data_IF_793685248516
#
_entry.id   IF_793685248516
#
_cell.length_a   1.000
_cell.length_b   1.000
_cell.length_c   1.000
_cell.angle_alpha   90.00
_cell.angle_beta   90.00
_cell.angle_gamma   90.00
#
_symmetry.space_group_name_H-M   'P 1'
#
loop_
_entity.id
_entity.type
_entity.pdbx_description
1 polymer ?
#
# COMPACT_ATOMS: atom_id res chain seq x y z
N UNK A 1 -9.15 -12.97 7.29
CA UNK A 1 -8.22 -11.64 7.63
C UNK A 1 -8.59 -10.72 6.28
N UNK A 2 -8.94 -9.49 6.17
CA UNK A 2 -8.59 -9.16 5.11
C UNK A 2 -7.77 -7.89 5.44
N UNK A 3 -7.15 -8.23 4.07
CA UNK A 3 -5.35 -7.25 3.76
C UNK A 3 -5.62 -6.73 2.76
N UNK A 4 -5.28 -5.06 2.97
CA UNK A 4 -5.54 -4.00 1.72
C UNK A 4 -4.00 -3.57 1.61
N UNK A 5 -3.45 -4.29 0.02
CA UNK A 5 -2.06 -3.71 -0.60
C UNK A 5 -2.16 -2.49 -1.15
N UNK A 6 -1.25 -1.78 -0.90
CA UNK A 6 -1.64 -0.60 -1.50
C UNK A 6 0.08 -0.52 -2.35
N UNK A 7 -0.56 0.43 -3.16
CA UNK A 7 0.53 1.11 -4.34
C UNK A 7 0.53 2.65 -3.87
N UNK A 8 1.37 3.18 -2.99
CA UNK A 8 1.47 4.74 -2.81
C UNK A 8 1.34 5.67 -4.01
N UNK A 9 0.59 6.61 -3.86
CA UNK A 9 0.72 7.70 -5.20
C UNK A 9 2.09 8.23 -5.12
N UNK A 10 2.70 8.42 -6.34
CA UNK A 10 3.74 9.59 -6.55
C UNK A 10 3.30 11.45 -6.00
N UNK A 11 4.18 11.84 -5.39
CA UNK A 11 4.16 12.95 -4.79
C UNK A 11 3.35 13.52 -3.73
N UNK A 12 4.13 14.24 -2.99
CA UNK A 12 3.74 14.50 -1.20
C UNK A 12 2.41 14.82 -1.00
N UNK A 13 1.58 15.04 -1.96
CA UNK A 13 -0.01 15.33 -2.11
C UNK A 13 -0.86 14.14 -2.37
N UNK A 14 -0.29 13.19 -2.79
CA UNK A 14 -1.35 12.27 -3.52
C UNK A 14 -1.05 12.68 -5.38
N UNK A 15 -0.26 13.20 -5.55
CA UNK A 15 -0.76 13.53 -7.19
C UNK A 15 -0.85 12.28 -7.59
N UNK A 16 -2.01 12.34 -8.68
CA UNK A 16 -1.85 10.70 -9.58
C UNK A 16 -1.10 11.19 -10.57
N UNK A 17 -0.18 10.16 -11.02
CA UNK A 17 0.65 10.50 -12.22
C UNK A 17 -0.32 10.25 -13.62
N UNK A 18 0.31 11.19 -13.79
CA UNK A 18 -0.32 11.97 -15.11
C UNK A 18 0.63 10.52 -16.60
N UNK A 19 1.56 10.34 -16.42
CA UNK A 19 2.98 10.17 -16.81
C UNK A 19 4.01 9.00 -16.76
N UNK A 20 3.74 8.24 -15.87
CA UNK A 20 4.40 7.09 -15.44
C UNK A 20 3.54 5.99 -15.55
N UNK A 21 3.69 4.89 -16.77
CA UNK A 21 3.15 4.07 -16.79
C UNK A 21 3.77 2.75 -16.14
N UNK A 22 2.96 1.82 -15.57
CA UNK A 22 3.31 0.59 -15.20
C UNK A 22 4.57 0.29 -13.65
N UNK A 23 3.72 0.96 -12.48
CA UNK A 23 4.03 0.45 -11.63
C UNK A 23 3.92 -1.13 -11.64
N UNK A 24 5.16 -1.93 -11.29
CA UNK A 24 5.36 -3.33 -11.25
C UNK A 24 4.27 -4.56 -10.73
N UNK A 25 3.47 -5.53 -11.30
CA UNK A 25 2.49 -5.91 -10.78
C UNK A 25 3.36 -6.80 -9.62
N UNK A 26 3.50 -6.03 -8.51
CA UNK A 26 3.94 -6.58 -7.24
C UNK A 26 2.63 -6.45 -6.20
N UNK A 27 1.31 -5.58 -6.65
CA UNK A 27 0.56 -6.30 -5.58
C UNK A 27 -0.18 -7.36 -6.69
N UNK A 28 -0.45 -7.82 -7.36
CA UNK A 28 -0.91 -8.91 -8.28
C UNK A 28 -0.19 -10.09 -7.58
N UNK A 29 1.58 -10.05 -7.84
CA UNK A 29 2.52 -10.92 -7.25
C UNK A 29 2.12 -11.14 -5.76
N UNK A 30 1.96 -9.97 -4.59
CA UNK A 30 1.57 -10.62 -3.64
C UNK A 30 0.21 -10.96 -3.64
N UNK A 31 -0.79 -10.95 -4.04
CA UNK A 31 -1.87 -11.72 -3.83
C UNK A 31 -1.60 -12.74 -3.92
N UNK A 32 -1.44 -13.37 -5.54
CA UNK A 32 -1.28 -14.51 -5.89
C UNK A 32 0.16 -15.45 -4.50
N UNK A 33 0.66 -15.17 -4.28
CA UNK A 33 1.14 -15.01 -3.55
C UNK A 33 0.82 -15.70 -2.00
N UNK A 34 0.37 -14.67 -1.37
CA UNK A 34 -0.44 -14.43 -0.60
C UNK A 34 -1.39 -15.38 -0.02
N UNK A 35 -2.13 -15.68 -1.41
CA UNK A 35 -3.46 -16.97 -1.22
C UNK A 35 -2.85 -18.36 -1.68
N UNK A 36 -1.63 -18.77 -2.30
CA UNK A 36 -0.97 -19.86 -1.71
C UNK A 36 -0.48 -20.35 -0.93
N UNK A 37 -0.50 -19.38 0.09
CA UNK A 37 0.28 -19.71 1.53
C UNK A 37 -1.23 -19.46 2.50
N UNK A 38 -1.54 -18.82 2.35
CA UNK A 38 -3.23 -18.32 2.92
C UNK A 38 -4.31 -18.00 1.80
N UNK A 39 -4.99 -19.76 1.09
CA UNK A 39 -6.42 -19.40 0.67
C UNK A 39 -7.43 -18.21 1.33
N UNK A 40 -7.54 -18.35 2.59
CA UNK A 40 -8.87 -17.58 3.30
C UNK A 40 -8.50 -16.23 3.07
N UNK A 41 -7.66 -15.61 2.68
CA UNK A 41 -7.18 -14.36 2.85
C UNK A 41 -8.11 -13.57 1.70
N UNK A 42 -9.25 -12.61 2.75
CA UNK A 42 -9.51 -11.55 2.08
C UNK A 42 -8.57 -10.44 1.01
N UNK A 43 -8.52 -10.36 0.04
CA UNK A 43 -7.30 -9.48 -0.46
C UNK A 43 -7.81 -8.46 -1.67
N UNK A 44 -7.88 -6.91 -1.16
CA UNK A 44 -8.11 -5.88 -1.80
C UNK A 44 -6.83 -5.18 -1.93
N UNK A 45 -6.52 -4.68 -3.39
CA UNK A 45 -5.47 -4.01 -4.23
C UNK A 45 -5.96 -2.69 -4.82
N UNK A 46 -4.86 -1.82 -4.22
CA UNK A 46 -5.61 -0.18 -4.29
C UNK A 46 -4.07 0.03 -4.94
N UNK A 47 -4.73 0.66 -6.12
CA UNK A 47 -3.47 1.98 -6.76
C UNK A 47 -3.53 3.04 -6.58
N UNK A 48 -3.07 4.08 -5.54
CA UNK A 48 -3.43 4.98 -5.30
C UNK A 48 -2.57 6.50 -6.26
N UNK A 49 -2.24 5.75 -6.98
CA UNK A 49 -1.87 6.94 -8.49
C UNK A 49 -2.77 6.45 -9.23
N UNK A 50 -4.01 5.83 -9.28
CA UNK A 50 -5.36 5.92 -10.18
C UNK A 50 -6.92 5.96 -9.24
N UNK A 51 -6.80 5.54 -7.87
CA UNK A 51 -7.89 5.98 -7.00
C UNK A 51 -7.46 6.80 -5.44
N UNK A 52 -8.24 7.66 -5.49
CA UNK A 52 -7.80 8.44 -3.72
C UNK A 52 -8.29 7.17 -2.83
N UNK A 53 -6.71 7.48 -1.97
CA UNK A 53 -6.59 6.63 -0.67
C UNK A 53 -7.54 7.19 0.46
N UNK A 54 -8.33 6.84 1.16
CA UNK A 54 -9.18 7.16 1.76
C UNK A 54 -9.01 6.49 3.47
N UNK A 55 -7.92 6.76 4.45
CA UNK A 55 -7.52 5.91 5.61
C UNK A 55 -9.18 5.50 6.26
N UNK A 56 -9.84 6.79 6.57
CA UNK A 56 -10.88 6.86 7.33
C UNK A 56 -12.13 5.68 6.96
N UNK A 57 -12.04 4.84 5.64
CA UNK A 57 -12.31 4.43 4.83
C UNK A 57 -12.16 2.69 4.74
N UNK A 58 -11.06 2.66 5.52
CA UNK A 58 -10.52 1.42 5.57
C UNK A 58 -10.76 0.30 6.02
N UNK A 59 -11.31 -0.58 5.38
CA UNK A 59 -12.12 -1.82 6.22
C UNK A 59 -11.12 -2.94 5.86
N UNK A 60 -10.07 -2.66 6.63
CA UNK A 60 -8.78 -4.41 6.57
C UNK A 60 -8.90 -4.23 8.48
N UNK A 61 -7.77 -5.29 8.43
CA UNK A 61 -7.24 -5.42 9.36
C UNK A 61 -5.68 -5.62 9.29
N UNK A 62 -5.29 -5.52 8.01
CA UNK A 62 -4.22 -5.38 7.79
C UNK A 62 -3.81 -4.38 6.48
N UNK A 63 -3.31 -3.47 6.82
CA UNK A 63 -2.69 -2.28 5.71
C UNK A 63 -1.41 -2.88 5.53
N UNK A 64 -0.98 -3.09 3.84
CA UNK A 64 0.30 -3.24 3.47
C UNK A 64 0.38 -2.14 2.62
N UNK A 65 1.48 -1.38 2.22
CA UNK A 65 2.53 0.23 1.18
C UNK A 65 3.29 -0.98 0.80
N UNK A 66 3.63 -1.12 -0.65
CA UNK A 66 4.77 -1.19 -1.74
C UNK A 66 5.35 0.15 -2.01
N UNK A 67 6.82 0.37 -0.80
CA UNK A 67 7.05 1.93 -1.17
C UNK A 67 8.65 2.38 -2.14
N UNK A 68 8.12 2.82 -2.79
CA UNK A 68 9.42 3.47 -3.86
C UNK A 68 9.89 4.84 -3.23
N UNK A 69 11.19 5.56 -3.38
CA UNK A 69 11.61 6.44 -2.46
C UNK A 69 10.75 7.91 -2.52
N UNK A 70 10.43 8.05 -3.45
CA UNK A 70 9.81 9.67 -4.29
C UNK A 70 8.39 9.21 -3.19
N UNK A 71 7.52 7.69 -2.67
CA UNK A 71 6.75 7.53 -2.10
C UNK A 71 6.20 8.12 -0.81
N UNK A 72 7.56 7.48 -0.08
CA UNK A 72 7.90 7.76 1.23
C UNK A 72 7.61 8.35 2.63
N UNK A 73 7.58 10.10 2.09
CA UNK A 73 7.02 10.38 2.70
C UNK A 73 5.60 10.74 3.07
N UNK A 74 4.95 10.03 1.52
CA UNK A 74 3.39 10.73 1.95
C UNK A 74 2.86 9.21 2.62
N UNK A 75 3.69 7.86 2.01
CA UNK A 75 3.27 6.72 3.19
C UNK A 75 3.90 6.69 4.71
N UNK A 76 4.26 7.28 5.05
CA UNK A 76 4.54 7.16 6.26
C UNK A 76 3.45 8.14 7.05
N UNK A 77 3.47 9.25 6.60
CA UNK A 77 2.22 10.31 7.07
C UNK A 77 0.94 9.14 7.25
N UNK A 78 0.53 8.38 6.48
CA UNK A 78 -0.52 7.68 6.32
C UNK A 78 -0.75 6.87 6.93
N UNK A 79 0.54 5.71 7.13
CA UNK A 79 0.80 4.86 7.94
C UNK A 79 0.85 5.05 9.64
N UNK A 80 1.40 6.30 9.69
CA UNK A 80 0.79 7.03 11.49
C UNK A 80 -0.60 7.35 11.24
N UNK A 81 -1.44 8.21 10.42
CA UNK A 81 -2.53 8.19 10.55
C UNK A 81 -3.15 6.87 10.82
N UNK A 82 -3.03 5.74 10.11
CA UNK A 82 -3.82 4.30 9.96
C UNK A 82 -3.40 3.95 11.41
N UNK A 83 -2.30 3.74 12.04
CA UNK A 83 -1.72 3.17 13.11
C UNK A 83 -2.29 4.20 14.82
N UNK A 84 -2.37 5.49 14.43
CA UNK A 84 -3.35 6.09 15.47
C UNK A 84 -4.59 5.71 15.12
N UNK A 85 -5.25 5.31 14.09
CA UNK A 85 -6.59 4.79 14.12
C UNK A 85 -6.94 3.00 14.90
N UNK A 86 -5.60 2.37 15.31
CA UNK A 86 -5.69 1.24 15.84
C UNK A 86 -5.66 0.37 14.31
N UNK A 87 -5.10 0.98 13.17
CA UNK A 87 -4.72 -0.27 12.60
C UNK A 87 -3.41 -0.92 12.29
N UNK A 88 -3.33 -2.21 11.94
CA UNK A 88 -2.06 -2.66 11.62
C UNK A 88 -1.68 -2.74 10.53
N UNK A 89 0.10 -1.85 10.74
CA UNK A 89 -0.05 -1.56 8.92
C UNK A 89 1.98 -1.80 8.81
N UNK A 90 2.25 -2.83 7.96
CA UNK A 90 3.23 -3.23 6.90
C UNK A 90 3.51 -2.08 6.15
N UNK A 91 4.82 -1.98 5.84
CA UNK A 91 5.91 -1.46 5.22
C UNK A 91 6.84 -1.94 4.62
N UNK A 92 6.28 -2.87 2.96
CA UNK A 92 7.52 -3.28 2.20
C UNK A 92 8.25 -2.39 1.30
N UNK A 93 8.69 -2.74 0.24
CA UNK A 93 9.01 -2.47 -1.24
C UNK A 93 10.60 -1.58 -1.25
N UNK A 94 11.28 -1.54 -2.14
CA UNK A 94 12.71 -1.26 -2.23
C UNK A 94 13.23 -0.28 -1.23
N UNK A 95 12.49 0.97 -1.13
CA UNK A 95 12.73 2.01 0.20
C UNK A 95 13.08 1.63 1.41
N UNK A 96 11.93 1.04 1.90
CA UNK A 96 12.25 0.07 3.19
C UNK A 96 13.00 -0.73 3.07
N UNK A 97 13.13 -1.55 2.36
CA UNK A 97 14.34 -2.85 2.66
C UNK A 97 15.97 -2.20 2.23
N UNK A 98 15.96 -0.97 1.95
CA UNK A 98 17.36 -0.11 1.56
C UNK A 98 17.33 0.90 2.98
N UNK A 99 16.51 1.36 3.50
CA UNK A 99 16.86 1.81 4.77
C UNK A 99 15.49 1.60 5.85
N UNK A 100 15.61 0.37 6.56
CA UNK A 100 14.25 0.17 6.91
C UNK A 100 13.96 1.59 8.46
#
# INVERSE_FOLDING_TARGET
MKILFISPPFGEKGQMSKGLPIAPPVLEYLAGLTWKVWPDAEIELLDANKEHFYPEQVDADLVCFTVLTPQAPWTYRMADKLRAMGKQVVLGGIHVTALP
#
